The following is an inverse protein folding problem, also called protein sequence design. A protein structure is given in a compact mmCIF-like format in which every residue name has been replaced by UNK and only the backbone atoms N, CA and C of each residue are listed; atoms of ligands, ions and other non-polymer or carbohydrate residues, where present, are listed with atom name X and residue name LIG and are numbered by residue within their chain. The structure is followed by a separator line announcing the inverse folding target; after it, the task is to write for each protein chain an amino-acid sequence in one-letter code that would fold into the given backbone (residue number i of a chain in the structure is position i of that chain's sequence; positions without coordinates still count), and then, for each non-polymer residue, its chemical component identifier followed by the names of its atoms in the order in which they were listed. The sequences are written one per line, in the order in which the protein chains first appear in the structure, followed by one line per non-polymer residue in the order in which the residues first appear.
data_IF_418622449785
#
_entry.id   IF_418622449785
#
_cell.length_a   1.000
_cell.length_b   1.000
_cell.length_c   1.000
_cell.angle_alpha   90.00
_cell.angle_beta   90.00
_cell.angle_gamma   90.00
#
_symmetry.space_group_name_H-M   'P 1'
#
loop_
_entity.id
_entity.type
_entity.pdbx_description
1 polymer ?
#
# COMPACT_ATOMS: atom_id res chain seq x y z
N UNK A 1 -4.39 -2.52 -25.64
CA UNK A 1 -5.05 -1.42 -25.25
C UNK A 1 -4.42 -0.91 -24.19
N UNK A 2 -4.86 0.10 -23.44
CA UNK A 2 -3.05 0.67 -22.38
C UNK A 2 -4.02 -0.35 -21.11
N UNK A 3 -2.96 -0.93 -19.83
CA UNK A 3 -2.91 -1.26 -18.95
C UNK A 3 -2.60 -0.88 -17.98
N UNK A 4 -2.77 -0.39 -16.86
CA UNK A 4 -2.11 -0.03 -15.91
C UNK A 4 -2.50 -0.93 -14.44
N UNK A 5 -1.59 -1.83 -13.77
CA UNK A 5 -1.37 -2.14 -12.45
C UNK A 5 -1.23 -1.14 -11.59
N UNK A 6 -1.70 -0.46 -10.76
CA UNK A 6 -1.31 0.03 -9.53
C UNK A 6 -1.13 -1.21 -8.59
N UNK A 7 -0.12 -1.07 -7.69
CA UNK A 7 0.14 -2.32 -6.59
C UNK A 7 0.70 -1.14 -5.72
N UNK A 8 -0.76 -1.21 -4.37
CA UNK A 8 -0.42 -0.81 -3.40
C UNK A 8 -0.07 -1.31 -1.53
N UNK A 9 0.72 -1.05 -1.29
CA UNK A 9 1.27 -2.00 -0.10
C UNK A 9 0.77 -1.38 1.52
N UNK A 10 -0.07 -1.62 2.07
CA UNK A 10 -0.57 -0.89 2.95
C UNK A 10 0.11 -0.64 4.57
N UNK A 11 1.03 -2.01 4.49
CA UNK A 11 1.73 -1.40 5.70
C UNK A 11 2.78 -1.52 5.88
N UNK A 12 3.62 -1.34 4.24
CA UNK A 12 4.98 -0.63 3.77
C UNK A 12 5.94 -0.68 4.47
N UNK A 13 5.60 0.22 5.79
CA UNK A 13 6.97 0.27 6.44
C UNK A 13 6.87 -0.42 7.70
N UNK A 14 5.84 -1.39 8.30
CA UNK A 14 6.73 -2.35 8.89
C UNK A 14 6.77 -3.13 8.48
N UNK A 15 6.07 -3.68 7.46
CA UNK A 15 6.43 -4.81 6.12
C UNK A 15 7.74 -4.76 5.98
N UNK A 16 8.28 -3.60 6.06
CA UNK A 16 10.32 -3.20 5.16
C UNK A 16 10.93 -3.75 6.93
N UNK A 17 10.60 -2.76 7.59
CA UNK A 17 10.97 -2.89 9.06
C UNK A 17 11.36 -4.29 9.12
N UNK A 18 10.34 -5.33 9.57
CA UNK A 18 10.44 -7.07 9.67
C UNK A 18 11.36 -7.67 8.79
N UNK A 19 11.28 -7.44 7.31
CA UNK A 19 12.19 -7.50 6.41
C UNK A 19 13.65 -7.81 6.35
N UNK A 20 13.77 -6.70 7.04
CA UNK A 20 15.10 -5.99 7.07
C UNK A 20 15.56 -6.37 8.15
N UNK A 21 14.86 -6.69 9.21
CA UNK A 21 15.72 -7.68 10.52
C UNK A 21 15.49 -8.77 10.67
N UNK A 22 14.98 -9.43 9.74
CA UNK A 22 15.10 -11.04 9.36
C UNK A 22 14.08 -12.09 10.97
N UNK A 23 15.06 -12.76 11.37
CA UNK A 23 15.33 -13.34 12.74
C UNK A 23 14.96 -12.50 13.84
N UNK A 24 15.68 -11.27 13.65
CA UNK A 24 15.13 -10.18 14.74
C UNK A 24 14.01 -9.58 14.29
N UNK A 25 13.54 -10.09 13.67
CA UNK A 25 12.08 -9.46 13.85
C UNK A 25 11.20 -9.32 14.68
N UNK A 26 10.37 -8.35 15.53
CA UNK A 26 9.15 -8.82 16.05
C UNK A 26 8.51 -9.95 15.28
N UNK A 27 7.96 -10.91 16.64
CA UNK A 27 6.69 -11.59 15.70
C UNK A 27 5.48 -10.86 14.86
N UNK A 28 5.05 -11.54 13.94
CA UNK A 28 3.75 -11.41 13.26
C UNK A 28 2.80 -11.11 14.49
N UNK A 29 2.21 -11.85 15.37
CA UNK A 29 1.33 -11.65 16.26
C UNK A 29 1.57 -10.30 17.48
N UNK A 30 2.64 -9.93 17.27
CA UNK A 30 3.43 -8.82 18.26
C UNK A 30 3.11 -7.52 17.43
N UNK A 31 1.74 -7.02 18.22
CA UNK A 31 1.48 -5.41 17.42
C UNK A 31 2.31 -4.69 17.65
N UNK A 32 3.14 -3.87 15.89
CA UNK A 32 4.06 -3.11 15.98
C UNK A 32 3.43 -1.68 14.95
N UNK A 33 3.65 -0.95 16.28
CA UNK A 33 3.78 0.77 15.50
C UNK A 33 4.91 1.42 15.39
N UNK A 34 5.03 2.30 14.16
CA UNK A 34 6.05 2.97 13.94
C UNK A 34 5.78 4.46 14.49
N UNK A 35 6.85 5.56 14.81
CA UNK A 35 6.21 6.22 15.47
C UNK A 35 7.50 7.53 14.92
N UNK A 36 6.74 8.91 14.90
CA UNK A 36 7.91 9.99 14.50
C UNK A 36 6.93 11.02 14.88
N UNK A 37 7.63 12.75 14.47
CA UNK A 37 6.71 13.56 15.39
C UNK A 37 6.17 14.17 14.39
N UNK A 38 5.17 14.54 14.99
CA UNK A 38 4.15 15.87 14.35
C UNK A 38 4.40 16.90 15.25
N UNK A 39 4.93 18.18 14.54
CA UNK A 39 5.74 19.23 15.35
C UNK A 39 6.31 18.91 16.47
N UNK A 40 6.18 18.89 17.73
CA UNK A 40 6.37 18.96 19.25
C UNK A 40 5.76 17.52 19.29
N UNK A 41 4.93 17.14 18.93
CA UNK A 41 4.23 15.97 19.59
C UNK A 41 4.81 14.30 18.86
N UNK A 42 5.20 13.44 19.65
CA UNK A 42 5.54 12.13 19.20
C UNK A 42 3.94 11.20 19.12
N UNK A 43 4.08 11.10 17.75
CA UNK A 43 2.54 10.06 16.59
C UNK A 43 3.24 9.16 16.27
N UNK A 44 1.80 7.84 16.42
CA UNK A 44 2.07 7.09 15.21
C UNK A 44 2.06 7.32 14.03
N UNK A 45 2.89 6.56 12.96
CA UNK A 45 3.08 7.16 11.31
C UNK A 45 2.74 6.10 10.51
N UNK A 46 2.69 5.06 11.11
CA UNK A 46 2.54 3.12 10.28
C UNK A 46 2.02 2.48 11.59
N UNK A 47 1.22 1.42 11.05
CA UNK A 47 1.16 0.91 12.08
C UNK A 47 0.87 -1.03 11.20
N UNK A 48 0.89 -2.45 11.92
CA UNK A 48 0.97 -3.41 11.29
C UNK A 48 -0.52 -3.64 11.40
N UNK A 49 -1.16 -4.74 10.57
CA UNK A 49 -2.20 -5.16 10.68
C UNK A 49 -2.62 -5.69 12.55
N UNK A 50 -2.03 -6.28 13.30
CA UNK A 50 -2.26 -6.35 14.86
C UNK A 50 -2.36 -5.25 15.36
N UNK A 51 -1.60 -4.09 14.90
CA UNK A 51 -1.88 -3.38 15.80
C UNK A 51 -3.13 -2.61 15.50
N UNK A 52 -3.37 -2.27 14.37
CA UNK A 52 -4.45 -2.18 13.79
C UNK A 52 -5.72 -2.90 13.98
N UNK A 53 -5.51 -3.86 14.28
CA UNK A 53 -6.66 -4.55 15.25
C UNK A 53 -6.93 -4.68 16.63
N UNK A 54 -5.85 -4.44 16.80
CA UNK A 54 -5.99 -3.77 18.39
C UNK A 54 -6.53 -2.31 18.84
N UNK A 55 -6.74 -1.53 17.71
CA UNK A 55 -7.26 -0.49 17.99
C UNK A 55 -6.26 0.72 17.83
N UNK A 56 -5.26 0.39 17.47
CA UNK A 56 -4.21 1.43 17.14
C UNK A 56 -3.89 2.47 15.86
N UNK A 57 -4.05 3.44 15.83
CA UNK A 57 -4.15 4.72 14.85
C UNK A 57 -2.94 5.43 14.42
N UNK A 58 -2.89 5.55 12.92
CA UNK A 58 -2.02 6.55 12.74
C UNK A 58 -3.15 8.01 13.07
N UNK A 59 -1.29 8.84 13.42
CA UNK A 59 -1.83 9.95 14.01
C UNK A 59 -2.40 10.57 15.24
N UNK A 60 -2.59 8.86 16.01
CA UNK A 60 -2.72 8.88 17.48
C UNK A 60 -1.31 9.28 18.75
N UNK A 61 -1.39 9.98 19.60
CA UNK A 61 0.26 9.97 20.30
C UNK A 61 0.79 8.88 20.55
N UNK A 62 1.56 8.64 20.45
CA UNK A 62 2.72 7.40 20.35
C UNK A 62 2.37 6.50 22.25
N UNK A 63 2.52 7.93 23.41
CA UNK A 63 1.71 7.34 24.52
C UNK A 63 0.72 6.90 24.96
N UNK A 64 -0.44 7.35 24.23
CA UNK A 64 -1.52 6.36 24.45
C UNK A 64 -1.85 5.79 23.04
N UNK A 65 -0.97 5.29 22.63
CA UNK A 65 -0.84 3.85 21.76
C UNK A 65 -0.24 2.98 22.73
N UNK A 66 0.61 2.96 23.38
CA UNK A 66 1.47 2.10 24.59
C UNK A 66 0.88 1.71 25.58
N UNK A 67 -0.27 2.56 25.98
CA UNK A 67 -1.41 2.40 27.31
C UNK A 67 -2.46 1.39 26.82
N UNK A 68 -3.09 1.87 25.18
CA UNK A 68 -4.36 1.14 24.84
C UNK A 68 -4.04 -0.55 24.96
N UNK A 69 -2.64 -0.47 24.50
CA UNK A 69 -2.17 -2.23 23.63
C UNK A 69 -0.71 -3.07 24.66
N UNK A 70 -0.89 -3.36 25.26
CA UNK A 70 0.42 -3.93 26.05
C UNK A 70 0.91 -5.01 25.06
N UNK A 71 1.90 -4.58 25.71
CA UNK A 71 2.94 -5.16 24.63
C UNK A 71 3.32 -4.69 23.07
N UNK A 72 2.63 -3.39 22.80
CA UNK A 72 2.75 -2.81 21.41
C UNK A 72 4.81 -2.79 21.43
N UNK A 73 4.95 -2.96 20.50
CA UNK A 73 6.41 -2.78 19.79
C UNK A 73 6.09 -1.11 18.94
N UNK A 74 7.17 -0.70 19.64
CA UNK A 74 7.10 0.55 18.95
C UNK A 74 8.60 0.99 18.59
N UNK A 75 8.57 1.64 17.38
CA UNK A 75 10.20 1.58 16.62
C UNK A 75 9.89 3.03 16.06
N UNK A 76 10.92 3.69 15.68
CA UNK A 76 11.37 4.87 15.20
C UNK A 76 10.72 4.55 13.49
N UNK A 77 9.92 5.45 13.06
CA UNK A 77 9.68 5.45 11.50
C UNK A 77 10.76 6.37 10.75
N UNK A 78 11.42 5.10 9.49
CA UNK A 78 12.54 5.95 8.91
C UNK A 78 11.75 5.97 7.31
N UNK A 79 11.31 7.14 6.97
CA UNK A 79 10.14 7.50 5.46
C UNK A 79 11.37 7.35 4.37
N UNK A 80 12.93 7.33 4.73
CA UNK A 80 13.95 7.57 4.16
C UNK A 80 14.18 6.18 3.65
N UNK A 81 14.50 5.33 4.18
CA UNK A 81 14.46 3.82 4.00
C UNK A 81 12.84 3.18 3.46
N UNK A 82 12.07 3.80 4.21
CA UNK A 82 10.85 3.15 2.90
C UNK A 82 11.00 3.93 1.84
N UNK A 83 11.37 4.89 0.50
CA UNK A 83 11.44 5.34 -0.20
C UNK A 83 12.04 4.56 -1.00
N UNK A 84 13.76 4.59 -0.35
CA UNK A 84 14.88 3.36 -0.86
C UNK A 84 14.12 2.02 -1.32
N UNK A 85 13.68 1.73 -0.63
CA UNK A 85 12.93 -0.10 -0.45
C UNK A 85 12.04 0.37 -1.22
N UNK A 86 11.06 1.23 -1.80
CA UNK A 86 10.50 0.72 -2.95
C UNK A 86 11.10 1.33 -4.19
N UNK A 87 12.09 2.20 -4.32
CA UNK A 87 12.82 2.24 -5.60
C UNK A 87 13.71 0.59 -5.71
N UNK A 88 13.78 0.28 -4.89
CA UNK A 88 14.59 -1.12 -4.98
C UNK A 88 13.61 -2.58 -5.51
N UNK A 89 12.06 -1.86 -4.92
CA UNK A 89 11.08 -2.71 -5.27
C UNK A 89 10.89 -2.72 -6.72
N UNK A 90 10.89 -1.02 -7.12
CA UNK A 90 10.38 -0.96 -8.83
C UNK A 90 11.23 -1.41 -9.82
N UNK A 91 12.93 -1.44 -9.19
CA UNK A 91 14.02 -1.73 -10.12
C UNK A 91 13.87 -3.45 -10.17
N UNK A 92 13.41 -3.87 -9.18
CA UNK A 92 12.82 -5.73 -9.16
C UNK A 92 11.94 -5.88 -9.98
N UNK A 93 10.71 -5.74 -9.93
CA UNK A 93 9.43 -5.22 -11.19
C UNK A 93 9.84 -5.16 -12.26
N UNK A 94 10.84 -3.83 -12.67
CA UNK A 94 11.06 -3.70 -14.16
C UNK A 94 11.81 -4.90 -14.53
N UNK A 95 12.59 -5.56 -14.07
CA UNK A 95 13.44 -6.85 -14.68
C UNK A 95 12.62 -7.86 -14.76
N UNK A 96 11.32 -8.22 -14.10
CA UNK A 96 10.89 -9.51 -14.26
C UNK A 96 9.62 -9.35 -14.62
N UNK A 97 8.94 -8.57 -14.47
CA UNK A 97 7.22 -8.05 -14.69
C UNK A 97 6.77 -7.43 -15.94
N UNK A 98 7.73 -6.25 -16.20
CA UNK A 98 7.03 -5.14 -16.86
C UNK A 98 8.07 -4.34 -17.34
N UNK A 99 8.23 -3.77 -18.43
CA UNK A 99 8.82 -2.64 -18.80
C UNK A 99 8.76 -1.27 -18.23
N UNK A 100 7.84 -0.94 -17.59
CA UNK A 100 8.02 0.52 -17.60
C UNK A 100 7.49 0.21 -15.60
N UNK A 101 8.08 0.56 -14.98
CA UNK A 101 7.31 0.61 -13.48
C UNK A 101 8.15 1.81 -12.95
N UNK A 102 7.18 2.75 -12.32
CA UNK A 102 7.59 3.41 -10.95
C UNK A 102 7.02 3.53 -9.95
N UNK A 103 7.83 4.43 -8.94
CA UNK A 103 6.73 4.57 -7.74
C UNK A 103 5.86 5.35 -7.83
N UNK A 104 4.98 5.11 -6.63
CA UNK A 104 3.41 5.77 -6.43
C UNK A 104 3.78 5.95 -4.86
N UNK A 105 4.63 6.95 -4.16
CA UNK A 105 4.72 7.00 -2.85
C UNK A 105 3.67 7.39 -1.99
N UNK A 106 3.35 7.48 -0.74
CA UNK A 106 4.08 6.85 -0.01
C UNK A 106 4.27 5.10 -0.16
N UNK A 107 3.33 4.54 -0.78
CA UNK A 107 3.29 3.12 -0.41
C UNK A 107 2.61 2.37 -1.82
N UNK A 108 3.29 2.51 -2.37
CA UNK A 108 2.78 1.98 -4.05
C UNK A 108 3.62 2.08 -5.44
N UNK A 109 3.59 1.23 -6.52
CA UNK A 109 4.17 1.15 -7.55
C UNK A 109 3.43 1.56 -8.71
N UNK A 110 3.41 1.90 -9.70
CA UNK A 110 2.30 1.70 -10.86
C UNK A 110 3.26 1.13 -12.03
N UNK A 111 2.49 0.12 -12.64
CA UNK A 111 3.29 -0.36 -14.21
C UNK A 111 2.45 -0.86 -14.90
N UNK A 112 3.29 -0.53 -16.03
CA UNK A 112 2.19 -0.10 -17.36
C UNK A 112 2.54 -2.04 -17.68
N UNK A 113 1.17 -2.29 -17.27
CA UNK A 113 1.20 -4.20 -17.96
C UNK A 113 0.50 -4.26 -19.63
N UNK A 114 0.48 -3.23 -20.07
CA UNK A 114 0.04 -3.29 -22.05
C UNK A 114 0.88 -4.11 -22.85
N UNK A 115 -0.17 -5.53 -22.76
CA UNK A 115 0.61 -6.54 -23.86
C UNK A 115 2.01 -6.92 -22.89
N UNK A 116 2.19 -7.24 -21.90
CA UNK A 116 3.18 -8.05 -21.13
C UNK A 116 2.27 -9.17 -20.26
N UNK A 117 1.22 -9.24 -19.72
CA UNK A 117 -0.12 -9.96 -19.26
C UNK A 117 0.25 -11.16 -19.30
N UNK A 118 0.10 -11.66 -21.19
CA UNK A 118 0.31 -13.13 -21.83
C UNK A 118 1.73 -13.70 -21.22
N UNK A 119 2.30 -13.14 -20.98
CA UNK A 119 4.19 -13.52 -20.40
C UNK A 119 3.80 -14.26 -19.13
N UNK A 120 2.86 -13.82 -18.07
CA UNK A 120 2.07 -14.35 -16.82
C UNK A 120 1.16 -15.49 -16.94
N UNK A 121 0.35 -15.80 -18.20
CA UNK A 121 -0.73 -16.43 -18.25
C UNK A 121 -2.08 -15.88 -18.19
N UNK A 122 -2.13 -14.02 -18.75
CA UNK A 122 -2.85 -13.40 -18.82
C UNK A 122 -2.89 -12.13 -17.44
N UNK A 123 -3.89 -11.62 -17.44
CA UNK A 123 -4.14 -10.27 -16.13
C UNK A 123 -4.55 -10.85 -14.73
N UNK A 124 -5.65 -11.58 -14.85
CA UNK A 124 -5.37 -12.44 -13.58
C UNK A 124 -4.60 -13.43 -12.60
N UNK A 125 -3.53 -14.32 -13.77
CA UNK A 125 -2.46 -14.65 -13.02
C UNK A 125 -1.40 -13.86 -12.94
N UNK A 126 -1.34 -12.98 -13.36
CA UNK A 126 -0.13 -11.92 -13.20
C UNK A 126 -0.22 -11.27 -11.87
N UNK A 127 -1.68 -10.50 -11.87
CA UNK A 127 -2.09 -9.95 -10.47
C UNK A 127 -1.82 -10.57 -9.34
N UNK A 128 -2.26 -11.87 -9.21
CA UNK A 128 -2.08 -12.56 -8.49
C UNK A 128 -1.13 -13.36 -7.87
N UNK A 129 -0.18 -14.18 -9.06
CA UNK A 129 1.18 -14.16 -8.21
C UNK A 129 1.93 -13.07 -8.03
N UNK A 130 1.81 -11.83 -8.50
CA UNK A 130 2.70 -11.00 -8.13
C UNK A 130 2.17 -10.41 -5.97
N UNK A 131 1.05 -10.30 -6.28
CA UNK A 131 0.24 -10.37 -5.26
C UNK A 131 0.98 -11.20 -3.61
N UNK A 132 0.86 -12.87 -4.46
CA UNK A 132 1.33 -14.22 -3.72
C UNK A 132 2.89 -14.02 -3.51
N UNK A 133 3.99 -13.51 -4.42
CA UNK A 133 5.21 -13.29 -4.12
C UNK A 133 5.66 -12.42 -3.65
N UNK A 134 4.66 -11.22 -3.32
CA UNK A 134 5.01 -10.13 -2.06
C UNK A 134 4.53 -11.40 -1.19
N UNK A 135 3.51 -11.45 -0.34
CA UNK A 135 3.24 -12.09 0.28
C UNK A 135 3.76 -13.36 0.92
N UNK A 136 4.71 -13.84 -0.08
CA UNK A 136 5.92 -15.03 0.27
C UNK A 136 7.17 -14.27 0.55
N UNK A 137 7.60 -13.43 0.55
CA UNK A 137 8.13 -12.08 0.70
C UNK A 137 8.13 -11.40 2.41
N UNK A 138 7.07 -11.17 2.64
CA UNK A 138 6.66 -11.34 3.93
C UNK A 138 6.12 -9.15 3.61
N UNK A 139 5.58 -9.09 2.41
CA UNK A 139 5.12 -7.75 2.11
C UNK A 139 3.71 -8.00 1.76
N UNK A 140 2.67 -7.21 2.67
CA UNK A 140 1.46 -7.12 2.45
C UNK A 140 0.97 -6.12 0.91
N UNK A 141 0.07 -6.99 0.08
CA UNK A 141 0.23 -6.33 -1.54
C UNK A 141 -1.79 -6.23 -1.25
N UNK A 142 -1.86 -5.36 -2.29
CA UNK A 142 -3.40 -5.35 -3.25
C UNK A 142 -2.67 -4.34 -4.14
N UNK A 143 -3.33 -5.42 -5.31
CA UNK A 143 -3.15 -4.44 -6.60
C UNK A 143 -4.68 -4.35 -7.56
N UNK A 144 -4.68 -3.47 -7.93
CA UNK A 144 -5.73 -3.58 -9.54
C UNK A 144 -5.28 -3.20 -10.86
N UNK A 145 -5.97 -3.85 -11.60
CA UNK A 145 -5.86 -3.42 -13.28
C UNK A 145 -6.89 -2.60 -13.48
N UNK A 146 -6.57 -1.35 -14.54
CA UNK A 146 -7.25 -0.56 -14.64
C UNK A 146 -6.82 -0.32 -16.66
N UNK A 147 -8.02 0.41 -17.05
CA UNK A 147 -7.50 1.60 -18.27
C UNK A 147 -6.29 2.47 -17.75
N UNK A 148 -6.48 3.21 -16.84
CA UNK A 148 -5.82 4.54 -16.80
C UNK A 148 -4.98 4.09 -14.84
N UNK A 149 -4.30 4.98 -14.91
CA UNK A 149 -3.69 5.01 -13.72
C UNK A 149 -5.12 5.57 -12.38
N UNK A 150 -5.45 6.09 -12.25
CA UNK A 150 -6.02 6.76 -11.56
C UNK A 150 -6.91 5.43 -11.25
N UNK A 151 -7.68 5.41 -12.18
CA UNK A 151 -9.02 3.79 -11.79
C UNK A 151 -8.13 2.77 -10.82
N UNK A 152 -6.93 2.26 -11.31
CA UNK A 152 -6.33 1.17 -11.18
C UNK A 152 -5.92 1.54 -9.24
N UNK A 153 -5.31 2.91 -9.24
CA UNK A 153 -4.92 3.31 -8.04
C UNK A 153 -5.99 3.61 -7.19
N UNK A 154 -7.55 4.05 -7.28
CA UNK A 154 -8.53 4.07 -6.59
C UNK A 154 -8.95 2.79 -6.37
N UNK A 155 -9.17 1.31 -7.22
CA UNK A 155 -9.47 0.14 -7.28
C UNK A 155 -8.61 -0.16 -6.04
N UNK A 156 -6.98 -0.38 -6.22
CA UNK A 156 -6.29 -1.21 -5.48
C UNK A 156 -6.42 -0.68 -3.81
N UNK A 157 -6.96 0.73 -3.74
CA UNK A 157 -6.51 1.33 -2.44
C UNK A 157 -8.04 1.03 -1.54
N UNK A 158 -8.92 1.17 -2.31
CA UNK A 158 -10.84 1.92 -2.38
C UNK A 158 -11.50 0.23 -2.69
N UNK A 159 -11.08 -0.67 -3.49
CA UNK A 159 -12.24 -1.76 -3.71
C UNK A 159 -11.76 -2.73 -2.64
N UNK A 160 -12.84 -3.57 -2.99
CA UNK A 160 -13.59 -4.59 -1.58
C UNK A 160 -12.53 -5.71 -2.26
N UNK A 161 -12.11 -5.78 -3.13
CA UNK A 161 -10.72 -7.08 -3.09
C UNK A 161 -9.65 -6.50 -2.97
N UNK A 162 -8.47 -7.66 -2.37
CA UNK A 162 -7.20 -7.14 -2.61
C UNK A 162 -6.79 -7.25 -4.32
N UNK A 163 -7.33 -8.34 -5.11
CA UNK A 163 -6.79 -7.84 -6.35
C UNK A 163 -8.14 -7.52 -7.03
N UNK A 164 -8.23 -6.98 -8.02
CA UNK A 164 -9.34 -6.53 -9.06
C UNK A 164 -8.71 -5.82 -10.36
N UNK A 165 -9.69 -6.57 -11.68
CA UNK A 165 -9.21 -6.57 -12.70
C UNK A 165 -10.76 -5.53 -13.31
N UNK A 166 -10.58 -4.31 -13.84
CA UNK A 166 -11.38 -3.84 -14.50
C UNK A 166 -11.76 -3.85 -15.58
N UNK A 167 -12.82 -4.09 -16.32
CA UNK A 167 -13.15 -4.34 -17.63
C UNK A 167 -11.88 -3.76 -18.88
N UNK A 168 -11.78 -4.01 -20.06
CA UNK A 168 -11.63 -2.97 -20.84
C UNK A 168 -12.43 -1.85 -21.39
N UNK A 169 -12.37 -0.78 -20.98
CA UNK A 169 -13.53 0.51 -21.90
C UNK A 169 -13.72 0.77 -20.42
N UNK A 170 -13.94 0.12 -19.47
CA UNK A 170 -14.75 0.21 -17.69
C UNK A 170 -15.38 2.04 -17.86
N UNK A 171 -14.80 2.79 -18.66
CA UNK A 171 -15.25 4.21 -17.69
C UNK A 171 -15.14 4.48 -16.53
N UNK A 172 -15.95 5.35 -16.36
CA UNK A 172 -15.90 6.09 -14.18
C UNK A 172 -16.65 4.90 -14.08
N UNK A 173 -17.43 3.51 -14.10
CA UNK A 173 -18.15 3.57 -14.09
C UNK A 173 -17.85 2.37 -12.36
N UNK A 174 -16.84 1.37 -12.97
CA UNK A 174 -16.04 0.90 -11.84
C UNK A 174 -15.48 1.70 -10.88
N UNK A 175 -15.82 3.00 -10.58
CA UNK A 175 -15.02 4.17 -9.55
C UNK A 175 -16.17 4.41 -8.40
N UNK A 176 -17.51 3.79 -9.11
CA UNK A 176 -18.97 4.62 -8.70
C UNK A 176 -18.79 3.91 -7.01
N UNK A 177 -19.36 4.73 -6.07
CA UNK A 177 -19.33 4.23 -4.82
C UNK A 177 -17.73 4.32 -4.02
N UNK A 178 -16.48 4.63 -4.55
CA UNK A 178 -15.83 4.68 -4.07
C UNK A 178 -15.80 6.06 -3.16
N UNK A 179 -14.70 6.14 -2.11
CA UNK A 179 -14.50 7.61 -1.28
C UNK A 179 -13.72 8.82 -2.11
N UNK A 180 -13.74 9.71 -1.93
CA UNK A 180 -13.32 10.96 -2.32
C UNK A 180 -11.98 10.55 -2.49
N UNK A 181 -11.14 10.63 -1.11
CA UNK A 181 -10.14 9.63 -1.58
C UNK A 181 -9.25 9.72 -2.42
N UNK A 182 -10.16 8.47 -3.24
CA UNK A 182 -9.90 7.50 -4.10
C UNK A 182 -9.13 8.71 -5.32
N UNK A 183 -9.82 9.60 -5.39
CA UNK A 183 -9.38 11.24 -6.00
C UNK A 183 -7.88 12.01 -5.88
N UNK A 184 -7.16 10.78 -5.06
CA UNK A 184 -6.01 11.61 -4.45
C UNK A 184 -6.19 13.48 -4.64
N UNK A 185 -7.16 13.92 -3.70
CA UNK A 185 -7.13 15.49 -3.65
C UNK A 185 -6.64 15.79 -1.96
N UNK A 186 -5.94 16.51 -2.20
CA UNK A 186 -5.73 17.19 -0.73
C UNK A 186 -6.92 16.94 0.07
N UNK A 187 -6.10 16.54 1.56
CA UNK A 187 -6.91 16.18 2.59
C UNK A 187 -7.71 17.15 3.52
N UNK A 188 -7.60 18.79 3.04
CA UNK A 188 -8.10 19.83 3.30
C UNK A 188 -9.54 19.48 2.20
N UNK A 189 -8.95 19.67 0.67
CA UNK A 189 -10.15 19.85 -0.35
C UNK A 189 -11.10 18.59 0.12
N UNK A 190 -10.65 17.61 0.39
CA UNK A 190 -12.03 15.92 0.90
C UNK A 190 -12.99 17.09 1.55
N UNK A 191 -11.58 16.68 2.82
CA UNK A 191 -12.99 17.82 3.73
C UNK A 191 -13.99 18.63 3.84
N UNK A 192 -13.31 19.66 2.96
CA UNK A 192 -14.60 21.03 2.37
C UNK A 192 -15.24 19.78 1.37
N UNK A 193 -15.20 19.49 0.91
CA UNK A 193 -16.14 18.47 -0.42
C UNK A 193 -17.31 17.63 0.34
N UNK A 194 -16.68 17.25 1.69
CA UNK A 194 -17.69 16.44 2.28
C UNK A 194 -19.07 17.24 3.07
N UNK A 195 -18.87 18.46 3.13
CA UNK A 195 -19.21 19.61 3.78
C UNK A 195 -20.33 20.38 3.14
N UNK A 196 -20.33 20.27 1.36
CA UNK A 196 -21.23 20.38 0.44
C UNK A 196 -22.36 19.87 1.04
#
# INVERSE_FOLDING_TARGET
MTRVVSLFLPSWSTDRLRRKAGDAAPPVEAPLALIGRDGRRQVVLAVDAAAQAAGVRVGMPATKARVLVQGLVVQDHDPAADAQALDRLALWLLQRYAPIVTVDPPSGLVIDSSGVDHLHGGEEAMITGLIDRLAASGVRARAAIADTWGAAHALARYGAKPALIAPPGHGSAVLTGLPLAALRLPTDMIASLHAL
#
